data_IF_883279472427
#
_entry.id   IF_883279472427
#
_cell.length_a   1.000
_cell.length_b   1.000
_cell.length_c   1.000
_cell.angle_alpha   90.00
_cell.angle_beta   90.00
_cell.angle_gamma   90.00
#
_symmetry.space_group_name_H-M   'P 1'
#
loop_
_entity.id
_entity.type
_entity.pdbx_description
1 polymer ?
#
# COMPACT_ATOMS: atom_id res chain seq x y z
N UNK A 1 6.05 41.39 -4.35
CA UNK A 1 6.13 40.04 -5.37
C UNK A 1 4.39 41.32 -6.00
N UNK A 2 4.36 40.58 -7.46
CA UNK A 2 3.50 42.28 -8.18
C UNK A 2 1.96 40.99 -7.56
N UNK A 3 0.87 41.67 -7.63
CA UNK A 3 -0.42 41.26 -6.86
C UNK A 3 -0.66 39.80 -7.71
N UNK A 4 -0.33 39.25 -8.78
CA UNK A 4 -1.06 38.73 -9.93
C UNK A 4 0.54 37.64 -9.58
N UNK A 5 1.22 37.76 -9.19
CA UNK A 5 2.11 36.89 -9.04
C UNK A 5 1.97 36.05 -7.41
N UNK A 6 1.42 36.57 -6.56
CA UNK A 6 1.03 36.63 -5.42
C UNK A 6 0.11 35.25 -5.94
N UNK A 7 -1.24 35.44 -6.64
CA UNK A 7 -1.78 34.90 -6.93
C UNK A 7 -2.28 33.35 -7.80
N UNK A 8 -1.00 34.03 -8.52
CA UNK A 8 -0.66 32.23 -9.00
C UNK A 8 0.51 31.74 -8.37
N UNK A 9 1.21 31.93 -7.21
CA UNK A 9 1.50 31.05 -6.17
C UNK A 9 0.78 30.58 -5.61
N UNK A 10 -0.57 31.53 -5.44
CA UNK A 10 -2.03 31.08 -4.09
C UNK A 10 -2.52 29.86 -5.18
N UNK A 11 -2.59 30.18 -6.18
CA UNK A 11 -3.72 28.66 -7.00
C UNK A 11 -2.56 27.73 -7.34
N UNK A 12 -1.65 28.00 -7.53
CA UNK A 12 -0.10 26.61 -7.94
C UNK A 12 -0.11 25.81 -6.15
N UNK A 13 -0.25 26.75 -5.08
CA UNK A 13 -0.36 25.99 -3.58
C UNK A 13 -1.76 25.31 -3.16
N UNK A 14 -2.51 25.56 -3.70
CA UNK A 14 -4.28 24.91 -3.58
C UNK A 14 -4.05 24.06 -4.63
N UNK A 15 -3.43 24.18 -5.83
CA UNK A 15 -3.19 23.00 -6.57
C UNK A 15 -2.52 21.86 -5.98
N UNK A 16 -1.31 22.17 -5.40
CA UNK A 16 -0.59 21.37 -4.86
C UNK A 16 -0.54 20.94 -3.69
N UNK A 17 -2.04 21.14 -2.64
CA UNK A 17 -2.24 20.68 -1.68
C UNK A 17 -3.62 19.81 -1.99
N UNK A 18 -4.07 20.04 -2.61
CA UNK A 18 -5.13 19.35 -3.66
C UNK A 18 -4.76 18.07 -4.34
N UNK A 19 -3.62 18.18 -4.48
CA UNK A 19 -2.39 16.75 -5.07
C UNK A 19 -2.16 15.96 -3.80
N UNK A 20 -1.65 16.64 -2.93
CA UNK A 20 -1.53 15.80 -1.37
C UNK A 20 -2.47 15.16 -0.81
N UNK A 21 -3.90 16.26 -0.84
CA UNK A 21 -4.89 15.35 -0.56
C UNK A 21 -5.70 14.14 -0.87
N UNK A 22 -5.49 14.35 -2.67
CA UNK A 22 -6.18 13.39 -3.31
C UNK A 22 -5.21 12.27 -3.11
N UNK A 23 -4.06 12.38 -3.30
CA UNK A 23 -3.26 11.30 -2.69
C UNK A 23 -3.18 11.01 -1.79
N UNK A 24 -3.02 10.90 -1.07
CA UNK A 24 -3.70 10.46 0.37
C UNK A 24 -4.59 9.78 0.28
N UNK A 25 -6.31 10.29 0.42
CA UNK A 25 -7.07 9.55 -0.08
C UNK A 25 -7.02 8.66 -0.74
N UNK A 26 -6.38 8.59 -2.18
CA UNK A 26 -6.41 7.60 -2.71
C UNK A 26 -5.48 6.60 -2.30
N UNK A 27 -4.45 6.69 -1.82
CA UNK A 27 -3.30 5.51 -1.00
C UNK A 27 -4.58 4.98 0.15
N UNK A 28 -5.09 4.98 0.94
CA UNK A 28 -5.75 4.51 1.76
C UNK A 28 -6.58 3.64 1.17
N UNK A 29 -7.56 4.61 0.30
CA UNK A 29 -8.88 3.90 -0.59
C UNK A 29 -8.74 2.93 -1.74
N UNK A 30 -7.73 2.93 -1.77
CA UNK A 30 -7.46 2.12 -3.13
C UNK A 30 -7.02 0.88 -2.91
N UNK A 31 -7.54 -0.45 -3.56
CA UNK A 31 -7.53 -1.40 -2.69
C UNK A 31 -6.49 -2.16 -3.69
N UNK A 32 -5.55 -3.23 -3.25
CA UNK A 32 -4.35 -3.27 -4.03
C UNK A 32 -4.66 -4.37 -5.35
N UNK A 33 -5.55 -5.57 -4.99
CA UNK A 33 -6.44 -6.17 -5.99
C UNK A 33 -6.76 -5.69 -6.95
N UNK A 34 -7.44 -4.43 -7.57
CA UNK A 34 -7.65 -3.75 -8.28
C UNK A 34 -6.36 -3.17 -9.51
N UNK A 35 -5.26 -2.97 -8.70
CA UNK A 35 -4.22 -2.60 -9.62
C UNK A 35 -3.12 -3.52 -10.06
N UNK A 36 -2.85 -4.59 -8.96
CA UNK A 36 -2.36 -6.00 -9.28
C UNK A 36 -2.38 -6.06 -11.15
N UNK A 37 -3.59 -6.80 -11.03
CA UNK A 37 -3.50 -7.05 -12.53
C UNK A 37 -3.23 -6.05 -13.49
N UNK A 38 -3.54 -5.10 -13.45
CA UNK A 38 -2.82 -3.97 -14.05
C UNK A 38 -1.47 -4.18 -14.55
N UNK A 39 -0.85 -4.17 -12.87
CA UNK A 39 1.16 -3.82 -13.07
C UNK A 39 1.38 -5.30 -13.89
N UNK A 40 0.40 -6.72 -13.31
CA UNK A 40 0.68 -7.35 -14.54
C UNK A 40 0.77 -7.46 -15.70
N UNK A 41 -0.31 -6.79 -15.98
CA UNK A 41 -0.58 -6.69 -17.30
C UNK A 41 0.61 -5.67 -18.20
N UNK A 42 1.73 -5.07 -17.25
CA UNK A 42 2.90 -4.03 -17.76
C UNK A 42 2.80 -2.97 -17.28
N UNK A 43 1.68 -2.59 -16.43
CA UNK A 43 1.36 -1.08 -16.49
C UNK A 43 2.43 -0.54 -15.30
N UNK A 44 3.13 0.43 -15.77
CA UNK A 44 4.18 1.00 -15.07
C UNK A 44 4.09 1.91 -14.47
N UNK A 45 2.15 2.64 -14.14
CA UNK A 45 1.63 3.54 -13.17
C UNK A 45 1.48 2.70 -12.42
N UNK A 46 0.71 1.57 -12.68
CA UNK A 46 -0.03 0.46 -11.67
C UNK A 46 0.98 -0.30 -10.93
N UNK A 47 2.44 -0.69 -11.39
CA UNK A 47 3.46 -1.01 -10.22
C UNK A 47 3.83 0.24 -9.12
N UNK A 48 3.69 1.20 -9.81
CA UNK A 48 4.70 2.69 -8.82
C UNK A 48 3.20 2.91 -7.75
N UNK A 49 2.56 2.93 -7.90
CA UNK A 49 1.37 3.20 -6.97
C UNK A 49 1.34 1.77 -6.12
N UNK A 50 1.64 0.41 -6.68
CA UNK A 50 1.73 -0.28 -5.80
C UNK A 50 2.38 -0.41 -4.91
N UNK A 51 3.84 -0.06 -5.02
CA UNK A 51 4.90 0.23 -4.37
C UNK A 51 4.87 1.53 -3.60
N UNK A 52 4.06 2.58 -3.86
CA UNK A 52 3.28 3.33 -2.95
C UNK A 52 1.99 2.86 -1.88
N UNK A 53 1.87 2.42 -1.83
CA UNK A 53 0.99 1.40 -0.86
C UNK A 53 1.63 0.37 -0.06
N UNK A 54 3.01 -0.17 -0.69
CA UNK A 54 3.61 -1.28 0.14
C UNK A 54 3.72 -0.78 1.54
N UNK A 55 4.28 0.72 1.28
CA UNK A 55 4.48 1.22 2.45
C UNK A 55 3.43 2.70 3.15
N UNK A 56 2.39 2.26 3.25
CA UNK A 56 1.33 3.27 3.58
C UNK A 56 1.59 4.17 4.57
N UNK A 57 2.63 4.17 5.56
CA UNK A 57 3.32 4.85 7.18
C UNK A 57 3.42 5.91 5.91
N UNK A 58 4.56 5.84 5.17
CA UNK A 58 5.70 6.23 4.50
C UNK A 58 4.98 7.28 3.76
N UNK A 59 3.94 6.84 2.58
CA UNK A 59 3.48 7.90 2.10
C UNK A 59 2.27 8.56 2.25
N UNK A 60 2.20 8.02 3.79
CA UNK A 60 0.58 9.09 4.83
C UNK A 60 1.93 10.40 5.23
N UNK A 61 2.59 10.01 5.37
CA UNK A 61 3.80 10.66 6.14
C UNK A 61 4.61 12.18 5.06
N UNK A 62 4.82 11.37 3.78
CA UNK A 62 4.76 12.14 2.80
C UNK A 62 4.30 13.18 2.91
N UNK A 63 2.99 13.01 2.09
CA UNK A 63 1.00 13.62 1.69
C UNK A 63 0.90 14.34 3.10
N UNK A 64 1.12 14.23 4.26
CA UNK A 64 1.21 15.21 5.42
C UNK A 64 2.00 16.02 5.22
N UNK A 65 3.27 15.91 4.99
CA UNK A 65 4.25 16.57 4.66
C UNK A 65 4.39 17.72 3.62
N UNK A 66 3.44 17.16 2.46
CA UNK A 66 3.23 18.39 1.18
C UNK A 66 1.85 18.94 1.70
N UNK A 67 0.95 18.55 2.34
CA UNK A 67 -0.18 19.46 2.87
C UNK A 67 0.14 20.35 3.96
N UNK A 68 0.83 20.13 5.08
CA UNK A 68 1.08 21.41 5.95
C UNK A 68 2.12 22.36 5.17
N UNK A 69 3.21 21.79 4.22
CA UNK A 69 4.26 22.79 3.97
C UNK A 69 2.75 23.61 2.71
N UNK A 70 1.96 23.46 2.12
CA UNK A 70 1.20 23.91 1.03
C UNK A 70 0.34 24.70 2.17
N UNK A 71 -0.14 24.25 3.23
CA UNK A 71 -1.16 25.03 4.15
C UNK A 71 -0.61 26.40 4.67
N UNK A 72 0.43 26.09 4.95
CA UNK A 72 1.51 26.94 5.86
C UNK A 72 1.86 28.16 4.72
N UNK A 73 2.29 28.09 3.46
CA UNK A 73 2.38 28.68 2.51
C UNK A 73 0.79 29.65 1.74
N UNK A 74 0.59 28.80 2.10
CA UNK A 74 -1.04 29.47 1.22
C UNK A 74 -1.56 30.71 2.68
N UNK A 75 -1.13 30.39 4.09
CA UNK A 75 -1.79 31.10 5.21
C UNK A 75 -0.42 32.50 4.42
N UNK A 76 0.59 32.26 4.50
CA UNK A 76 1.63 32.88 4.17
C UNK A 76 1.81 33.98 3.71
N UNK A 77 1.11 33.41 2.04
CA UNK A 77 1.37 34.68 0.83
C UNK A 77 0.18 34.74 0.29
N UNK A 78 -1.00 33.72 0.66
CA UNK A 78 -2.20 33.66 0.14
C UNK A 78 -3.13 35.26 0.57
N UNK A 79 -2.99 35.09 2.11
CA UNK A 79 -3.71 36.07 3.05
C UNK A 79 -3.52 37.55 2.65
N UNK A 80 -1.71 37.86 2.59
CA UNK A 80 -1.77 39.24 2.16
C UNK A 80 -1.76 39.62 1.13
N UNK A 81 -1.95 38.61 0.12
CA UNK A 81 -1.96 39.01 -1.55
C UNK A 81 -3.57 39.29 -1.63
N UNK A 82 -4.67 38.50 -1.07
CA UNK A 82 -5.62 38.86 -1.12
C UNK A 82 -6.63 40.05 -0.06
N UNK A 83 -5.52 40.49 1.08
CA UNK A 83 -5.94 41.57 1.54
C UNK A 83 -5.20 42.57 1.14
N UNK A 84 -4.38 42.83 0.34
CA UNK A 84 -4.28 43.67 -0.82
C UNK A 84 -4.87 44.44 -1.69
N UNK A 85 -5.70 43.11 -1.77
CA UNK A 85 -6.57 43.30 -2.94
C UNK A 85 -7.72 44.04 -2.81
N UNK A 86 -7.98 43.75 -1.46
CA UNK A 86 -9.32 44.25 -0.65
C UNK A 86 -9.57 45.72 -0.03
N UNK A 87 -8.18 45.97 0.47
CA UNK A 87 -8.01 46.90 1.07
C UNK A 87 -7.63 48.50 0.27
N UNK A 88 -7.47 48.21 -1.10
CA UNK A 88 -7.45 49.45 -1.98
C UNK A 88 -9.41 49.77 -2.29
N UNK A 89 -9.99 48.65 -2.72
CA UNK A 89 -11.38 49.45 -3.10
C UNK A 89 -11.93 50.06 -1.58
N UNK A 90 -11.67 49.27 0.21
CA UNK A 90 -12.17 49.83 0.97
C UNK A 90 -12.04 50.85 1.59
N UNK A 91 -10.29 51.89 0.80
CA UNK A 91 -10.16 53.07 1.05
C UNK A 91 -10.66 53.76 -0.07
N UNK A 92 -11.14 53.48 -1.45
CA UNK A 92 -12.04 54.26 -2.18
C UNK A 92 -13.20 53.87 -1.60
N UNK A 93 -13.81 53.84 -0.93
CA UNK A 93 -14.72 53.48 -0.28
C UNK A 93 -15.39 54.46 1.13
N UNK A 94 -14.12 55.07 1.27
CA UNK A 94 -13.81 55.90 2.49
C UNK A 94 -13.88 55.69 4.05
N UNK A 95 -13.23 54.38 3.83
CA UNK A 95 -12.94 54.27 5.09
C UNK A 95 -11.72 54.10 5.45
N UNK A 96 -11.10 54.72 6.81
CA UNK A 96 -10.03 54.75 7.80
C UNK A 96 -9.12 54.09 7.34
N UNK A 97 -7.69 54.34 7.13
CA UNK A 97 -6.69 53.21 6.61
C UNK A 97 -6.16 52.67 7.94
N UNK A 98 -7.13 53.15 9.55
CA UNK A 98 -7.01 52.30 10.16
C UNK A 98 -7.45 50.98 10.79
N UNK A 99 -8.97 51.21 9.97
CA UNK A 99 -10.23 50.26 10.04
C UNK A 99 -9.69 49.32 8.33
N UNK A 100 -9.20 50.27 7.24
CA UNK A 100 -9.60 49.16 5.89
C UNK A 100 -8.33 48.28 6.33
N UNK A 101 -7.15 48.17 6.70
CA UNK A 101 -6.22 46.83 6.96
C UNK A 101 -6.53 45.49 7.76
N UNK A 102 -7.17 46.09 8.75
CA UNK A 102 -8.07 44.91 9.48
C UNK A 102 -8.91 44.27 9.52
N UNK A 103 -10.33 45.22 8.65
CA UNK A 103 -11.12 44.52 7.80
C UNK A 103 -10.67 43.73 6.39
N UNK A 104 -9.62 44.02 5.17
CA UNK A 104 -9.26 43.53 4.67
C UNK A 104 -8.75 42.35 4.90
N UNK A 105 -8.14 41.59 6.22
CA UNK A 105 -7.48 41.13 6.58
C UNK A 105 -8.13 39.81 6.91
N UNK A 106 -9.75 40.10 7.69
CA UNK A 106 -10.73 38.91 8.25
C UNK A 106 -11.38 38.80 6.71
N UNK A 107 -10.89 39.29 5.98
CA UNK A 107 -12.15 39.18 5.13
C UNK A 107 -11.23 38.20 3.70
N UNK A 108 -9.71 38.37 3.72
CA UNK A 108 -9.10 37.71 2.89
C UNK A 108 -8.71 36.48 3.72
N UNK A 109 -8.93 36.80 5.13
CA UNK A 109 -8.28 35.33 5.98
C UNK A 109 -10.28 34.05 5.65
N UNK A 110 -11.12 34.98 5.80
CA UNK A 110 -12.20 33.91 5.08
C UNK A 110 -12.36 33.17 3.74
N UNK A 111 -11.57 34.18 2.70
CA UNK A 111 -11.93 33.77 1.45
C UNK A 111 -10.68 33.13 1.19
N UNK A 112 -9.71 32.95 1.59
CA UNK A 112 -8.49 31.83 1.83
C UNK A 112 -8.70 31.03 2.12
N UNK A 113 -9.07 30.84 3.24
CA UNK A 113 -9.61 29.65 4.13
C UNK A 113 -10.80 29.09 3.55
N UNK A 114 -12.03 29.70 2.99
CA UNK A 114 -12.29 28.85 2.13
C UNK A 114 -11.82 28.29 1.12
N UNK A 115 -11.54 28.82 0.11
CA UNK A 115 -11.06 28.29 -1.19
C UNK A 115 -9.79 27.19 -0.81
N UNK A 116 -9.30 27.35 0.11
CA UNK A 116 -8.45 26.35 1.03
C UNK A 116 -9.41 24.41 1.45
N UNK A 117 -9.96 25.63 2.03
CA UNK A 117 -11.22 24.17 2.29
C UNK A 117 -11.42 23.30 0.83
N UNK A 118 -12.40 24.34 0.75
CA UNK A 118 -13.56 23.60 -0.17
C UNK A 118 -12.40 22.98 -1.22
N UNK A 119 -11.45 23.51 -2.19
CA UNK A 119 -10.57 23.44 -3.47
C UNK A 119 -9.53 22.89 -3.24
N UNK A 120 -8.52 22.67 -2.22
CA UNK A 120 -7.50 22.42 -1.61
C UNK A 120 -7.69 21.21 -0.87
N UNK A 121 -9.11 20.65 -0.60
CA UNK A 121 -9.06 20.06 0.87
C UNK A 121 -10.49 18.85 0.32
N UNK A 122 -11.78 19.75 0.40
CA UNK A 122 -13.14 18.93 -0.04
C UNK A 122 -13.28 17.97 -1.26
N UNK A 123 -12.69 19.13 -2.39
CA UNK A 123 -12.92 18.76 -4.21
C UNK A 123 -11.91 17.41 -4.20
N UNK A 124 -10.99 17.60 -3.56
CA UNK A 124 -9.94 15.96 -3.99
C UNK A 124 -9.77 15.19 -3.31
N UNK A 125 -10.36 15.13 -1.93
CA UNK A 125 -10.84 14.45 -1.03
C UNK A 125 -11.60 13.77 -2.14
N UNK A 126 -13.24 14.53 -2.08
CA UNK A 126 -13.94 13.52 -2.85
C UNK A 126 -14.19 12.65 -3.99
N UNK A 127 -13.39 13.37 -5.12
CA UNK A 127 -12.84 12.95 -5.96
C UNK A 127 -11.94 11.62 -5.98
N UNK A 128 -11.23 11.65 -5.53
CA UNK A 128 -10.28 10.47 -4.32
C UNK A 128 -10.98 9.42 -3.99
N UNK A 129 -11.94 10.17 -3.15
CA UNK A 129 -12.79 8.57 -2.64
C UNK A 129 -13.49 8.32 -4.07
N UNK A 130 -14.01 8.73 -4.33
CA UNK A 130 -14.77 8.48 -5.59
C UNK A 130 -14.88 7.52 -6.56
N UNK A 131 -12.84 7.61 -6.80
CA UNK A 131 -12.73 6.92 -7.94
C UNK A 131 -11.23 6.05 -7.63
N UNK A 132 -11.15 5.95 -6.50
CA UNK A 132 -9.52 5.72 -5.50
C UNK A 132 -8.90 4.46 -6.76
N UNK A 133 -9.10 4.04 -7.26
CA UNK A 133 -7.92 2.82 -8.12
C UNK A 133 -7.49 4.36 -9.31
N UNK A 134 -8.37 5.04 -10.27
CA UNK A 134 -7.87 5.55 -11.28
C UNK A 134 -6.86 6.94 -10.52
N UNK A 135 -7.33 7.40 -8.92
CA UNK A 135 -6.57 8.46 -8.50
C UNK A 135 -5.14 7.50 -8.15
N UNK A 136 -5.12 7.16 -7.46
CA UNK A 136 -3.96 6.00 -7.33
C UNK A 136 -3.12 5.70 -8.40
N UNK A 137 -3.29 5.31 -9.22
CA UNK A 137 -2.98 5.15 -10.97
C UNK A 137 -2.39 6.62 -11.55
N UNK A 138 -3.28 7.74 -11.25
CA UNK A 138 -2.57 9.31 -11.55
C UNK A 138 -1.47 9.46 -10.91
N UNK A 139 -1.75 9.61 -9.25
CA UNK A 139 -0.84 10.41 -8.46
C UNK A 139 0.12 9.91 -7.88
N UNK A 140 0.08 8.27 -7.44
CA UNK A 140 0.93 7.45 -7.49
C UNK A 140 2.40 7.33 -7.83
N UNK A 141 2.58 7.68 -8.83
CA UNK A 141 4.00 7.79 -9.23
C UNK A 141 4.35 8.88 -9.39
N UNK A 142 3.53 10.38 -9.08
CA UNK A 142 4.09 11.52 -8.72
C UNK A 142 4.55 11.26 -6.93
N UNK A 143 3.53 11.07 -6.30
CA UNK A 143 4.18 10.53 -5.00
C UNK A 143 4.76 9.72 -4.37
N UNK A 144 5.38 8.94 -5.19
CA UNK A 144 6.43 7.84 -5.07
C UNK A 144 8.25 9.09 -5.17
N UNK A 145 7.76 9.41 -6.34
CA UNK A 145 9.17 10.80 -6.45
C UNK A 145 9.17 11.41 -5.34
N UNK A 146 7.95 12.31 -5.02
CA UNK A 146 8.11 12.83 -3.53
C UNK A 146 8.82 12.28 -2.24
N UNK A 147 8.07 11.29 -2.22
CA UNK A 147 8.72 10.33 -0.86
C UNK A 147 10.45 9.94 -1.41
N UNK A 148 10.95 9.94 -2.72
CA UNK A 148 12.30 9.34 -2.67
C UNK A 148 13.04 10.66 -2.71
N UNK A 149 12.65 12.37 -3.16
CA UNK A 149 13.08 13.01 -2.26
C UNK A 149 12.97 13.38 -1.36
N UNK A 150 12.13 13.42 -0.91
CA UNK A 150 12.00 13.63 0.71
C UNK A 150 11.87 12.67 1.89
N UNK A 151 12.78 11.81 1.20
CA UNK A 151 13.20 10.81 2.41
C UNK A 151 13.90 11.09 3.40
N UNK A 152 14.63 11.92 3.36
CA UNK A 152 15.71 12.24 4.53
C UNK A 152 14.35 13.02 5.52
N UNK A 153 13.66 13.56 5.53
CA UNK A 153 12.59 14.32 5.71
C UNK A 153 12.36 13.90 6.71
N UNK A 154 11.38 12.92 6.17
CA UNK A 154 10.27 11.87 6.24
C UNK A 154 10.95 11.13 7.45
N UNK A 155 12.01 10.39 7.35
CA UNK A 155 12.69 9.30 8.33
C UNK A 155 12.92 10.13 9.41
N UNK A 156 13.61 11.25 9.38
CA UNK A 156 13.81 12.33 10.38
C UNK A 156 12.85 12.13 11.43
N UNK A 157 11.22 12.61 10.78
CA UNK A 157 10.15 13.12 11.12
C UNK A 157 9.55 11.91 11.87
N UNK A 158 9.41 10.66 11.66
CA UNK A 158 9.15 9.48 11.78
C UNK A 158 9.91 8.82 12.64
N UNK A 159 11.46 9.13 12.86
CA UNK A 159 12.72 8.88 14.28
C UNK A 159 12.03 9.45 15.13
N UNK A 160 11.39 11.28 15.02
CA UNK A 160 11.60 11.57 16.26
C UNK A 160 9.85 11.55 16.45
N UNK A 161 8.94 10.87 16.01
CA UNK A 161 7.29 10.60 16.51
C UNK A 161 8.09 9.22 17.35
N UNK A 162 8.86 8.23 16.80
CA UNK A 162 8.56 7.30 17.39
C UNK A 162 9.28 7.61 18.75
N UNK A 163 10.30 8.01 18.88
CA UNK A 163 11.22 8.53 20.03
C UNK A 163 10.15 9.18 21.21
N UNK A 164 9.33 9.89 20.81
CA UNK A 164 8.65 10.32 21.71
C UNK A 164 7.54 9.89 21.70
N UNK A 165 6.80 8.75 21.48
CA UNK A 165 5.72 7.54 21.31
C UNK A 165 6.81 6.64 22.58
N UNK A 166 8.04 6.26 22.19
CA UNK A 166 8.30 5.27 22.85
C UNK A 166 8.84 5.51 24.03
N UNK A 167 9.70 7.07 23.89
CA UNK A 167 9.84 7.26 25.77
C UNK A 167 9.34 7.94 26.41
N UNK A 168 8.87 9.37 25.92
CA UNK A 168 7.46 9.93 26.50
C UNK A 168 6.06 9.12 26.81
N UNK A 169 5.57 9.03 25.56
CA UNK A 169 4.08 8.31 26.20
C UNK A 169 4.48 6.54 26.47
N UNK A 170 5.50 6.15 26.50
CA UNK A 170 6.02 4.61 26.71
C UNK A 170 5.17 3.64 26.11
N UNK A 171 4.45 3.81 24.50
CA UNK A 171 3.72 2.85 23.71
C UNK A 171 4.65 2.24 22.66
N UNK A 172 4.69 1.01 22.64
CA UNK A 172 5.70 0.71 21.34
C UNK A 172 5.03 1.24 19.57
N UNK A 173 5.79 1.47 19.04
CA UNK A 173 5.21 1.82 18.28
C UNK A 173 4.87 1.01 16.99
N UNK A 174 4.12 0.27 16.42
CA UNK A 174 3.59 -0.74 15.51
C UNK A 174 4.31 -0.14 14.23
N UNK A 175 5.14 -0.77 13.22
CA UNK A 175 5.42 -0.95 12.32
C UNK A 175 4.51 -1.42 11.52
N UNK A 176 3.79 -1.03 10.53
CA UNK A 176 2.81 -1.68 9.62
C UNK A 176 3.14 -2.59 8.80
N UNK A 177 4.45 -3.04 8.64
CA UNK A 177 4.90 -4.03 7.82
C UNK A 177 4.66 -4.96 8.42
N UNK A 178 4.11 -5.16 9.80
CA UNK A 178 3.88 -6.84 10.61
C UNK A 178 2.39 -7.24 10.43
N UNK A 179 1.54 -6.64 9.34
CA UNK A 179 0.41 -6.84 9.31
C UNK A 179 0.04 -8.35 8.06
N UNK A 180 1.12 -8.56 7.47
CA UNK A 180 1.12 -9.78 6.27
C UNK A 180 1.28 -11.18 7.32
N UNK A 181 0.27 -11.79 8.11
CA UNK A 181 0.01 -12.83 8.46
C UNK A 181 0.73 -13.94 7.24
N UNK A 182 2.37 -14.03 8.47
CA UNK A 182 3.03 -15.39 7.60
C UNK A 182 2.65 -16.37 7.66
N UNK A 183 2.98 -17.61 6.94
CA UNK A 183 2.56 -18.85 6.82
C UNK A 183 2.65 -19.62 8.04
N UNK A 184 3.77 -19.65 8.76
CA UNK A 184 4.39 -19.92 10.30
C UNK A 184 2.73 -19.21 10.98
N UNK A 185 2.66 -18.04 11.22
CA UNK A 185 0.97 -17.86 11.90
C UNK A 185 -0.15 -17.99 11.57
N UNK A 186 -0.34 -18.05 10.76
CA UNK A 186 -1.56 -19.08 10.08
C UNK A 186 -1.46 -20.95 10.46
N UNK A 187 0.06 -21.34 10.17
CA UNK A 187 0.12 -22.84 10.94
C UNK A 187 -0.22 -22.18 12.50
N UNK A 188 0.25 -21.56 13.10
CA UNK A 188 0.11 -21.54 14.61
C UNK A 188 -1.64 -21.00 15.19
N UNK A 189 -2.09 -20.54 14.12
CA UNK A 189 -3.51 -20.05 14.38
C UNK A 189 -4.71 -21.57 13.97
N UNK A 190 -4.25 -22.10 12.88
CA UNK A 190 -4.43 -23.72 12.77
C UNK A 190 -4.54 -24.49 14.15
N UNK A 191 -3.48 -24.50 14.50
CA UNK A 191 -3.12 -25.48 15.92
C UNK A 191 -4.01 -25.26 17.27
N UNK A 192 -3.69 -23.29 16.86
CA UNK A 192 -4.71 -23.40 18.23
C UNK A 192 -6.28 -23.33 17.98
N UNK A 193 -6.77 -23.25 16.91
CA UNK A 193 -8.21 -23.63 16.16
C UNK A 193 -8.29 -24.81 16.65
N UNK A 194 -7.69 -26.07 16.32
CA UNK A 194 -7.38 -27.50 16.90
C UNK A 194 -7.48 -27.61 18.30
N UNK A 195 -6.61 -27.03 19.13
CA UNK A 195 -6.59 -27.72 20.47
C UNK A 195 -7.90 -26.68 21.00
N UNK A 196 -8.17 -25.47 20.72
CA UNK A 196 -9.68 -25.09 21.13
C UNK A 196 -11.00 -25.80 20.92
N UNK A 197 -11.33 -26.69 20.15
CA UNK A 197 -11.92 -27.59 19.26
C UNK A 197 -12.61 -27.22 18.84
N UNK A 198 -12.30 -25.94 18.09
CA UNK A 198 -13.27 -25.01 16.86
C UNK A 198 -13.10 -26.18 15.69
N UNK A 199 -11.81 -26.52 15.24
CA UNK A 199 -11.45 -27.29 13.95
C UNK A 199 -11.19 -28.72 14.71
N UNK A 200 -12.46 -30.11 13.81
CA UNK A 200 -12.09 -31.25 13.77
C UNK A 200 -10.28 -31.83 13.93
N UNK A 201 -10.28 -33.30 13.96
CA UNK A 201 -8.80 -33.54 13.87
C UNK A 201 -8.56 -33.71 12.00
N UNK A 202 -9.59 -34.06 11.74
CA UNK A 202 -9.23 -34.07 10.05
C UNK A 202 -9.17 -33.15 9.36
N UNK A 203 -9.77 -31.85 9.48
CA UNK A 203 -9.90 -30.43 9.18
C UNK A 203 -8.32 -29.61 9.76
N UNK A 204 -7.85 -30.24 10.79
CA UNK A 204 -6.98 -29.76 10.89
C UNK A 204 -5.25 -30.05 10.73
N UNK A 205 -5.66 -31.67 10.38
CA UNK A 205 -4.45 -32.42 9.68
C UNK A 205 -4.08 -31.51 8.18
N UNK A 206 -5.34 -31.43 7.71
CA UNK A 206 -5.48 -31.46 6.53
C UNK A 206 -5.38 -29.73 5.96
N UNK A 207 -5.69 -28.94 6.93
CA UNK A 207 -5.73 -27.22 7.05
C UNK A 207 -3.88 -27.26 7.15
N UNK A 208 -3.23 -27.72 8.18
CA UNK A 208 -1.62 -27.89 8.20
C UNK A 208 -0.99 -28.22 7.42
N UNK A 209 -1.45 -29.79 6.64
CA UNK A 209 -0.86 -30.12 5.83
C UNK A 209 -1.02 -29.26 4.28
N UNK A 210 -1.99 -28.49 3.70
CA UNK A 210 -2.21 -27.84 2.71
C UNK A 210 -1.16 -26.43 3.36
N UNK A 211 -1.27 -25.71 4.36
CA UNK A 211 -0.18 -24.73 4.36
C UNK A 211 1.06 -25.31 4.32
N UNK A 212 1.45 -26.71 4.66
CA UNK A 212 2.93 -27.30 4.49
C UNK A 212 3.36 -27.44 3.15
N UNK A 213 2.47 -27.76 2.03
CA UNK A 213 2.78 -28.18 0.66
C UNK A 213 4.04 -27.24 0.14
N UNK A 214 3.91 -25.99 0.34
CA UNK A 214 5.13 -25.61 -0.07
C UNK A 214 6.49 -25.52 -0.12
N UNK A 215 6.65 -26.32 1.07
CA UNK A 215 7.70 -26.85 1.61
C UNK A 215 8.23 -28.60 1.27
N UNK A 216 7.32 -29.17 0.96
CA UNK A 216 7.60 -30.52 0.17
C UNK A 216 7.99 -30.71 -1.30
N UNK A 217 9.27 -31.14 -0.94
CA UNK A 217 10.06 -31.62 -2.00
C UNK A 217 9.55 -33.15 -2.42
N UNK A 218 9.67 -33.26 -3.65
CA UNK A 218 9.58 -34.94 -4.24
C UNK A 218 10.22 -35.49 -3.41
N UNK A 219 11.51 -35.23 -3.07
CA UNK A 219 12.61 -36.02 -2.42
C UNK A 219 11.67 -36.11 -1.15
N UNK A 220 10.79 -35.72 -0.05
CA UNK A 220 10.46 -35.84 1.03
C UNK A 220 9.12 -36.81 1.10
N UNK A 221 8.76 -37.77 -0.69
CA UNK A 221 7.37 -38.42 -0.95
C UNK A 221 7.55 -39.66 -1.48
N UNK A 222 9.25 -39.38 -2.32
CA UNK A 222 9.29 -40.69 -3.14
C UNK A 222 10.26 -41.83 -2.52
N UNK A 223 9.76 -43.11 -2.98
CA UNK A 223 10.62 -43.89 -2.31
C UNK A 223 11.75 -44.06 -3.13
N UNK A 224 12.99 -44.50 -2.45
CA UNK A 224 14.22 -45.05 -2.69
C UNK A 224 13.89 -46.24 -3.55
N UNK A 225 14.61 -45.74 -4.87
CA UNK A 225 14.28 -47.05 -6.23
C UNK A 225 15.08 -48.66 -5.73
N UNK A 226 16.30 -48.28 -4.85
CA UNK A 226 16.08 -49.97 -4.39
C UNK A 226 14.62 -50.34 -3.56
N UNK A 227 13.73 -50.02 -3.25
CA UNK A 227 12.84 -50.40 -2.82
C UNK A 227 11.48 -50.41 -3.33
N UNK A 228 11.79 -50.02 -4.95
CA UNK A 228 10.41 -50.41 -5.96
C UNK A 228 10.91 -51.51 -6.33
N UNK A 229 9.64 -52.19 -6.86
CA UNK A 229 9.35 -52.93 -7.14
C UNK A 229 9.17 -52.99 -8.71
N UNK A 230 10.63 -52.99 -9.25
CA UNK A 230 10.64 -52.69 -11.01
C UNK A 230 10.40 -53.97 -11.54
N UNK A 231 9.77 -54.02 -13.17
CA UNK A 231 9.29 -55.25 -13.90
C UNK A 231 10.83 -54.75 -14.98
N UNK A 232 11.23 -56.25 -16.11
CA UNK A 232 12.27 -56.48 -16.83
C UNK A 232 11.04 -55.64 -17.92
N UNK A 233 11.97 -55.16 -19.13
CA UNK A 233 11.05 -54.81 -20.00
C UNK A 233 10.64 -55.75 -20.63
N UNK A 234 11.46 -57.42 -20.83
CA UNK A 234 11.45 -58.57 -21.75
C UNK A 234 10.28 -59.26 -20.82
N UNK A 235 9.25 -58.87 -19.52
CA UNK A 235 9.00 -59.66 -19.06
C UNK A 235 7.38 -60.04 -19.53
N UNK A 236 6.68 -61.16 -19.31
CA UNK A 236 5.86 -61.14 -19.97
C UNK A 236 4.49 -60.61 -19.29
N UNK A 237 3.13 -60.63 -19.86
CA UNK A 237 2.25 -60.38 -19.41
C UNK A 237 1.26 -61.19 -18.22
N UNK A 238 1.57 -62.30 -18.40
CA UNK A 238 1.42 -63.38 -17.10
C UNK A 238 1.98 -63.57 -16.07
N UNK A 239 3.20 -62.85 -16.10
CA UNK A 239 4.37 -62.51 -14.91
C UNK A 239 3.55 -61.41 -14.33
N UNK A 240 4.00 -60.48 -14.98
CA UNK A 240 3.13 -58.98 -14.30
C UNK A 240 2.12 -59.37 -13.81
N UNK A 241 1.16 -60.00 -14.15
CA UNK A 241 -0.54 -60.02 -13.58
C UNK A 241 -0.34 -60.74 -11.93
N UNK A 242 0.35 -61.37 -12.23
CA UNK A 242 0.90 -62.27 -10.67
C UNK A 242 1.84 -61.51 -9.63
N UNK A 243 2.23 -60.08 -10.15
CA UNK A 243 3.35 -59.59 -9.70
C UNK A 243 2.69 -58.00 -8.90
N UNK A 244 1.47 -57.74 -9.78
CA UNK A 244 0.19 -57.05 -9.25
C UNK A 244 -0.57 -57.65 -8.10
N UNK A 245 -1.06 -59.05 -8.14
CA UNK A 245 -1.61 -59.78 -7.23
C UNK A 245 -0.61 -59.73 -5.77
N UNK A 246 0.52 -60.18 -6.34
CA UNK A 246 1.94 -60.46 -5.13
C UNK A 246 1.98 -59.14 -4.24
N UNK A 247 1.94 -57.93 -4.96
CA UNK A 247 2.80 -56.97 -4.53
C UNK A 247 1.46 -55.76 -3.89
N UNK A 248 0.23 -56.09 -4.64
CA UNK A 248 -1.00 -54.72 -4.64
C UNK A 248 -0.57 -53.97 -5.22
N UNK A 249 0.91 -53.21 -6.04
CA UNK A 249 0.78 -52.44 -6.70
C UNK A 249 0.11 -52.45 -8.01
N UNK A 250 -0.40 -51.27 -8.31
CA UNK A 250 -0.78 -50.73 -9.79
C UNK A 250 0.08 -50.69 -11.12
N UNK A 251 1.31 -50.02 -10.92
CA UNK A 251 2.40 -48.92 -11.70
C UNK A 251 3.24 -49.95 -11.01
N UNK A 252 4.27 -50.06 -12.24
CA UNK A 252 5.83 -50.51 -11.70
C UNK A 252 6.42 -50.18 -12.99
N UNK A 253 8.10 -49.82 -12.56
CA UNK A 253 8.97 -49.04 -13.25
C UNK A 253 9.19 -50.10 -13.99
N UNK A 254 9.81 -49.53 -15.37
CA UNK A 254 10.45 -50.81 -16.25
C UNK A 254 11.70 -50.62 -16.30
N UNK A 255 12.69 -51.45 -16.22
CA UNK A 255 13.75 -51.81 -16.47
C UNK A 255 14.07 -51.97 -17.71
N UNK A 256 15.53 -51.94 -18.47
CA UNK A 256 16.01 -52.49 -19.81
C UNK A 256 17.59 -52.01 -19.61
N UNK A 257 18.34 -53.14 -19.60
CA UNK A 257 20.00 -52.63 -19.15
C UNK A 257 20.37 -52.50 -17.97
N UNK A 258 19.16 -52.59 -17.04
CA UNK A 258 19.44 -51.98 -15.75
C UNK A 258 19.29 -50.50 -15.64
N UNK A 259 18.78 -50.36 -16.59
CA UNK A 259 18.49 -48.41 -16.79
C UNK A 259 16.83 -48.27 -16.43
N UNK A 260 16.13 -47.33 -16.01
CA UNK A 260 14.91 -47.26 -16.07
C UNK A 260 14.25 -46.60 -17.67
N UNK A 261 13.39 -47.11 -18.26
CA UNK A 261 12.76 -46.64 -19.02
C UNK A 261 11.42 -46.21 -19.70
N UNK A 262 10.85 -46.33 -18.45
CA UNK A 262 9.38 -46.45 -18.04
C UNK A 262 8.51 -46.83 -17.01
#
# INVERSE_FOLDING_TARGET
>A
MSDGVAILVLAALLLGNGFFVAAEFAMVSARRDHLEPRAARGSTRARWSLRAMENVSLSLAATQLGITACSLLIGAVGEPAIAHLIERPLEWLGVSTGFAHPIALVIALLIVTFLHMVLGEMVPKNMAIARPAAAALLLGPVLRVFVLVFLPAIWLMNKTADLVVRHVLRVEPKSEVDTTVTVDQMRGMVAAAGESGLLDEDETTLLAGALGFDHITAADVLRPLDEVDAVDADLTTGEIQQLCVRTGHSRFPVLRDGRYVG
#
